data_IF_546254493938
#
_entry.id   IF_546254493938
#
_cell.length_a   1.000
_cell.length_b   1.000
_cell.length_c   1.000
_cell.angle_alpha   90.00
_cell.angle_beta   90.00
_cell.angle_gamma   90.00
#
_symmetry.space_group_name_H-M   'P 1'
#
loop_
_entity.id
_entity.type
_entity.pdbx_description
1 polymer ?
#
# COMPACT_ATOMS: atom_id res chain seq x y z
N UNK A 1 -16.95 -13.88 -10.07
CA UNK A 1 -15.70 -14.01 -10.05
C UNK A 1 -15.42 -13.20 -10.94
N UNK A 2 -14.87 -11.83 -10.79
CA UNK A 2 -14.15 -10.94 -11.84
C UNK A 2 -12.82 -11.11 -11.37
N UNK A 3 -11.67 -11.46 -12.21
CA UNK A 3 -10.06 -11.33 -11.59
C UNK A 3 -9.33 -10.44 -12.66
N UNK A 4 -8.82 -9.55 -12.18
CA UNK A 4 -8.37 -7.78 -12.55
C UNK A 4 -6.85 -8.35 -12.56
N UNK A 5 -6.05 -8.76 -13.55
CA UNK A 5 -4.79 -8.93 -13.78
C UNK A 5 -3.99 -7.93 -14.21
N UNK A 6 -2.77 -7.93 -13.32
CA UNK A 6 -1.73 -6.57 -13.73
C UNK A 6 -0.40 -6.88 -13.49
N UNK A 7 0.21 -7.50 -14.37
CA UNK A 7 1.16 -8.10 -14.59
C UNK A 7 2.42 -7.82 -15.93
N UNK A 8 3.01 -6.38 -15.89
CA UNK A 8 3.26 -5.38 -15.13
C UNK A 8 2.18 -4.60 -15.02
N UNK A 9 1.55 -4.11 -14.33
CA UNK A 9 1.09 -2.93 -14.08
C UNK A 9 2.25 -1.61 -14.61
N UNK A 10 1.19 -0.44 -15.11
CA UNK A 10 1.49 0.49 -15.33
C UNK A 10 1.33 1.67 -14.51
N UNK A 11 0.93 1.40 -13.25
CA UNK A 11 0.55 2.13 -11.81
C UNK A 11 0.01 0.87 -11.03
N UNK A 12 0.44 0.89 -9.87
CA UNK A 12 -0.03 0.53 -8.70
C UNK A 12 0.36 1.50 -7.20
N UNK A 13 -0.65 2.11 -6.81
CA UNK A 13 -0.50 2.73 -5.83
C UNK A 13 -1.58 2.49 -4.34
N UNK A 14 -1.30 2.75 -3.30
CA UNK A 14 -1.76 3.28 -1.79
C UNK A 14 -2.47 4.76 -2.04
N UNK A 15 -4.11 4.65 -1.71
CA UNK A 15 -4.57 6.82 -1.75
C UNK A 15 -5.34 6.59 -0.65
N UNK A 16 -5.99 7.66 -0.33
CA UNK A 16 -7.28 8.02 0.64
C UNK A 16 -8.19 8.74 -0.22
N UNK A 17 -9.59 8.28 0.04
CA UNK A 17 -10.24 10.00 0.09
C UNK A 17 -11.20 9.75 1.07
N UNK A 18 -11.69 11.47 0.96
CA UNK A 18 -12.62 11.76 2.55
C UNK A 18 -11.49 12.96 3.67
N UNK A 19 -12.32 13.10 4.53
CA UNK A 19 -11.85 14.15 5.59
C UNK A 19 -10.66 13.04 6.62
N UNK A 20 -9.91 13.96 7.37
CA UNK A 20 -9.18 13.63 8.33
C UNK A 20 -10.39 12.95 9.14
N UNK A 21 -9.79 11.70 9.72
CA UNK A 21 -10.95 10.91 10.93
C UNK A 21 -12.05 9.60 10.19
N UNK A 22 -12.39 10.50 8.76
CA UNK A 22 -13.10 9.78 7.62
C UNK A 22 -12.87 9.14 6.33
N UNK A 23 -11.80 8.79 6.42
CA UNK A 23 -11.07 8.69 5.38
C UNK A 23 -11.08 6.75 4.78
N UNK A 24 -11.27 6.27 3.68
CA UNK A 24 -11.75 5.22 2.99
C UNK A 24 -9.93 5.58 2.36
N UNK A 25 -9.55 4.20 2.43
CA UNK A 25 -8.10 3.87 1.85
C UNK A 25 -8.78 3.19 0.46
N UNK A 26 -7.88 3.17 -0.85
CA UNK A 26 -7.75 2.48 -1.69
C UNK A 26 -6.40 1.90 -2.24
N UNK A 27 -6.54 0.80 -2.59
CA UNK A 27 -5.62 0.34 -3.68
C UNK A 27 -6.18 0.64 -5.47
N UNK A 28 -5.05 1.44 -6.13
CA UNK A 28 -5.50 1.55 -7.33
C UNK A 28 -4.61 1.04 -8.49
N UNK A 29 -4.76 0.01 -9.32
CA UNK A 29 -3.92 -0.29 -10.43
C UNK A 29 -4.31 0.22 -11.33
N UNK A 30 -3.27 0.54 -12.69
CA UNK A 30 -3.77 1.21 -13.88
C UNK A 30 -2.63 0.38 -14.78
N UNK A 31 -3.18 -0.51 -16.03
CA UNK A 31 -2.47 -1.23 -17.03
C UNK A 31 -3.64 -1.27 -18.19
N UNK A 32 -3.04 -1.27 -19.55
CA UNK A 32 -3.74 -1.59 -20.55
C UNK A 32 -5.02 -1.00 -20.93
N UNK A 33 -4.85 0.22 -20.33
CA UNK A 33 -6.11 1.35 -20.70
C UNK A 33 -7.04 0.96 -19.30
N UNK A 34 -7.29 -0.17 -18.46
CA UNK A 34 -7.93 -0.17 -17.89
C UNK A 34 -7.53 0.59 -16.34
N UNK A 35 -8.97 0.87 -15.50
CA UNK A 35 -8.09 1.43 -13.86
C UNK A 35 -9.39 1.01 -13.08
N UNK A 36 -8.46 0.21 -11.97
CA UNK A 36 -8.99 -0.71 -11.36
C UNK A 36 -9.07 0.07 -9.90
N UNK A 37 -10.19 0.20 -8.95
CA UNK A 37 -9.37 0.61 -7.71
C UNK A 37 -10.38 -0.09 -6.83
N UNK A 38 -9.78 -0.95 -5.79
CA UNK A 38 -10.45 -1.45 -4.80
C UNK A 38 -10.69 -0.70 -2.89
N UNK A 39 -11.24 -0.47 -2.12
CA UNK A 39 -11.39 -0.18 -1.05
C UNK A 39 -10.61 -1.46 0.06
N UNK A 40 -10.21 -0.63 1.12
CA UNK A 40 -9.45 -1.29 1.91
C UNK A 40 -8.94 -0.75 3.31
N UNK A 41 -8.72 -1.83 4.44
CA UNK A 41 -9.11 -1.07 5.88
C UNK A 41 -7.61 -0.34 5.62
N UNK A 42 -7.16 0.74 6.77
CA UNK A 42 -6.04 1.37 6.95
C UNK A 42 -4.99 0.53 7.41
N UNK A 43 -5.64 -1.08 8.80
CA UNK A 43 -4.55 -1.67 8.95
C UNK A 43 -4.12 -2.71 7.74
N UNK A 44 -4.66 -3.02 6.92
CA UNK A 44 -4.67 -3.99 6.13
C UNK A 44 -3.42 -3.65 5.05
N UNK A 45 -3.10 -2.24 5.11
CA UNK A 45 -2.40 -1.12 4.44
C UNK A 45 -1.22 -0.97 5.26
N UNK A 46 -1.37 -1.36 6.18
CA UNK A 46 -0.40 -1.20 7.02
C UNK A 46 0.60 -2.22 7.28
N UNK A 47 -0.37 -3.67 7.34
CA UNK A 47 0.55 -5.15 7.21
C UNK A 47 0.84 -5.35 6.03
N UNK A 48 0.24 -5.04 5.17
CA UNK A 48 0.86 -5.02 3.80
C UNK A 48 1.78 -4.43 3.29
N UNK A 49 2.03 -3.49 3.49
CA UNK A 49 3.30 -2.77 3.43
C UNK A 49 4.73 -2.97 4.40
N UNK A 50 4.29 -3.43 5.30
CA UNK A 50 5.20 -4.14 6.44
C UNK A 50 5.89 -5.93 5.60
N UNK A 51 4.87 -6.11 5.19
CA UNK A 51 5.03 -7.57 4.68
C UNK A 51 6.03 -7.58 3.41
N UNK A 52 5.49 -6.59 2.78
CA UNK A 52 6.32 -6.45 1.49
C UNK A 52 8.15 -6.05 1.59
N UNK A 53 8.16 -5.17 3.00
CA UNK A 53 9.29 -4.70 3.34
C UNK A 53 10.36 -5.85 3.88
N UNK A 54 9.49 -6.85 4.78
CA UNK A 54 10.18 -8.09 5.19
C UNK A 54 10.76 -8.84 4.32
N UNK A 55 9.44 -9.36 3.14
CA UNK A 55 9.81 -10.19 1.80
C UNK A 55 11.09 -9.41 1.15
N UNK A 56 11.31 -8.45 0.94
CA UNK A 56 12.34 -7.32 -0.05
C UNK A 56 13.62 -8.05 0.76
N UNK A 57 13.54 -7.32 2.22
CA UNK A 57 14.82 -7.50 3.09
C UNK A 57 15.32 -9.20 2.65
N UNK A 58 14.02 -10.06 2.59
CA UNK A 58 14.61 -10.93 2.59
C UNK A 58 15.15 -12.00 1.36
N UNK A 59 14.52 -11.50 0.41
CA UNK A 59 14.83 -12.16 -1.31
C UNK A 59 14.69 -11.28 -2.12
N UNK A 60 14.62 -9.93 -1.68
CA UNK A 60 14.41 -8.74 -2.94
C UNK A 60 15.61 -8.39 -3.82
N UNK A 61 16.77 -8.58 -2.82
CA UNK A 61 17.97 -8.37 -3.20
C UNK A 61 18.54 -7.00 -3.23
N UNK A 62 19.38 -6.58 -4.32
CA UNK A 62 19.62 -4.97 -4.43
C UNK A 62 18.83 -3.76 -4.62
N UNK A 63 18.06 -4.52 -5.86
CA UNK A 63 16.73 -4.13 -6.30
C UNK A 63 15.54 -3.36 -5.37
N UNK A 64 15.24 -4.65 -3.75
CA UNK A 64 14.42 -4.21 -3.19
C UNK A 64 15.22 -3.67 -2.13
N UNK A 65 15.83 -2.52 -2.33
CA UNK A 65 16.64 -1.91 -1.31
C UNK A 65 16.31 -0.44 -0.95
N UNK A 66 15.64 0.36 -0.13
CA UNK A 66 15.11 2.01 0.04
C UNK A 66 15.89 2.34 -0.46
N UNK A 67 17.24 2.87 -0.99
CA UNK A 67 18.13 3.40 -1.97
C UNK A 67 17.56 3.77 -3.56
N UNK A 68 17.74 2.52 -3.81
CA UNK A 68 16.78 1.92 -5.11
C UNK A 68 15.43 2.99 -4.97
N UNK A 69 14.26 2.24 -4.15
CA UNK A 69 13.15 2.71 -4.22
C UNK A 69 13.28 4.06 -4.32
N UNK A 70 14.00 4.81 -3.35
CA UNK A 70 13.50 6.28 -3.34
C UNK A 70 13.76 7.37 -5.09
N UNK A 71 14.34 6.76 -5.82
CA UNK A 71 14.52 6.80 -7.28
C UNK A 71 12.49 6.97 -8.27
N UNK A 72 11.91 5.96 -7.47
CA UNK A 72 10.63 5.61 -8.12
C UNK A 72 9.40 5.96 -7.61
N UNK A 73 9.93 7.00 -6.11
CA UNK A 73 8.81 7.38 -5.50
C UNK A 73 7.49 8.04 -6.00
N UNK A 74 6.43 7.22 -6.25
CA UNK A 74 5.31 8.24 -6.88
C UNK A 74 4.34 8.73 -5.85
N UNK A 75 4.32 10.11 -5.87
CA UNK A 75 3.42 10.87 -5.20
C UNK A 75 2.54 11.25 -5.64
N UNK A 76 1.96 11.03 -6.60
CA UNK A 76 0.44 11.65 -7.01
C UNK A 76 -0.18 11.10 -6.77
N UNK A 77 -2.13 11.62 -6.73
CA UNK A 77 -2.99 11.69 -6.27
C UNK A 77 -3.43 10.15 -6.80
N UNK A 78 -4.80 9.55 -6.04
CA UNK A 78 -5.30 9.05 -6.87
C UNK A 78 -5.95 9.31 -8.49
N UNK A 79 -5.73 8.72 -9.41
CA UNK A 79 -6.64 8.97 -10.79
C UNK A 79 -7.94 8.86 -10.50
N UNK A 80 -8.73 9.80 -11.07
CA UNK A 80 -10.25 9.42 -11.16
C UNK A 80 -10.48 9.27 -12.61
N UNK A 81 -11.63 8.65 -12.41
CA UNK A 81 -12.62 8.81 -11.22
C UNK A 81 -12.33 7.72 -10.27
N UNK A 82 -12.66 7.57 -9.22
CA UNK A 82 -12.32 6.45 -8.20
C UNK A 82 -13.86 5.64 -7.60
N UNK A 83 -13.80 4.31 -8.68
CA UNK A 83 -14.72 3.60 -8.26
C UNK A 83 -14.23 2.52 -7.63
N UNK A 84 -15.40 2.46 -6.39
CA UNK A 84 -15.06 1.15 -5.27
C UNK A 84 -15.50 -0.27 -6.75
N UNK A 85 -14.53 -0.59 -6.96
CA UNK A 85 -14.91 -1.95 -7.17
C UNK A 85 -15.80 -3.59 -6.44
N UNK A 86 -14.76 -3.27 -5.44
CA UNK A 86 -15.10 -4.27 -4.47
C UNK A 86 -14.29 -3.52 -2.84
N UNK A 87 -14.66 -3.94 -1.62
CA UNK A 87 -13.90 -4.13 -0.07
C UNK A 87 -13.31 -5.34 -0.57
N UNK A 88 -12.12 -5.04 -0.26
CA UNK A 88 -11.02 -6.00 0.25
C UNK A 88 -11.12 -6.49 1.59
N UNK A 89 -11.25 -7.92 1.67
CA UNK A 89 -11.45 -8.61 2.71
C UNK A 89 -9.98 -9.29 3.02
N UNK A 90 -9.49 -10.06 2.52
CA UNK A 90 -8.08 -10.79 2.57
C UNK A 90 -7.48 -10.61 1.25
N UNK A 91 -5.95 -10.17 1.64
CA UNK A 91 -4.51 -10.05 0.95
C UNK A 91 -3.65 -11.34 1.33
N UNK A 92 -3.18 -11.56 0.01
CA UNK A 92 -2.25 -12.68 -0.16
C UNK A 92 -1.03 -11.57 -0.75
N UNK A 93 0.32 -12.42 -0.47
CA UNK A 93 1.32 -11.99 -0.41
C UNK A 93 2.16 -13.11 -0.81
N UNK A 94 2.78 -13.16 -2.13
CA UNK A 94 3.73 -14.13 -2.56
C UNK A 94 4.82 -13.44 -3.44
N UNK A 95 6.00 -14.00 -3.37
CA UNK A 95 7.25 -14.33 -4.07
C UNK A 95 7.52 -15.19 -5.36
N UNK A 96 7.34 -14.41 -6.42
CA UNK A 96 7.95 -15.31 -7.64
C UNK A 96 9.44 -15.44 -7.84
N UNK A 97 9.97 -16.66 -7.19
CA UNK A 97 11.14 -17.03 -7.76
C UNK A 97 11.87 -16.82 -9.04
N UNK A 98 11.35 -17.34 -10.06
CA UNK A 98 11.33 -17.63 -11.74
C UNK A 98 11.58 -15.76 -11.98
N UNK A 99 10.83 -15.30 -11.83
CA UNK A 99 10.75 -14.37 -12.18
C UNK A 99 11.04 -12.64 -11.39
N UNK A 100 11.89 -12.95 -9.98
CA UNK A 100 12.62 -12.47 -8.67
C UNK A 100 11.40 -10.92 -8.74
N UNK A 101 10.13 -11.15 -8.46
CA UNK A 101 8.36 -10.19 -8.29
C UNK A 101 7.85 -10.77 -7.22
N UNK A 102 7.04 -9.55 -6.48
CA UNK A 102 6.00 -9.80 -5.87
C UNK A 102 4.91 -10.14 -6.19
N UNK A 103 4.30 -10.92 -5.99
CA UNK A 103 2.49 -11.08 -6.36
C UNK A 103 1.72 -10.50 -5.00
N UNK A 104 0.94 -9.51 -5.51
CA UNK A 104 0.00 -9.22 -4.36
C UNK A 104 -1.49 -9.72 -4.95
N UNK A 105 -2.17 -10.63 -4.18
CA UNK A 105 -3.79 -10.48 -4.54
C UNK A 105 -4.12 -9.94 -3.30
N UNK A 106 -5.65 -8.99 -3.66
CA UNK A 106 -6.48 -8.73 -2.50
C UNK A 106 -7.60 -9.13 -2.92
N UNK A 107 -8.56 -9.79 -2.40
CA UNK A 107 -10.12 -10.82 -2.82
C UNK A 107 -10.93 -10.03 -1.67
N UNK A 108 -12.18 -9.73 -2.64
CA UNK A 108 -13.28 -9.55 -1.58
C UNK A 108 -13.67 -10.31 -0.36
N UNK A 109 -13.51 -11.66 -0.54
CA UNK A 109 -13.93 -12.77 0.58
C UNK A 109 -12.34 -13.44 0.72
N UNK A 110 -12.50 -14.37 1.63
CA UNK A 110 -11.28 -15.87 1.54
C UNK A 110 -11.80 -16.40 0.49
N UNK A 111 -10.55 -16.43 -0.20
CA UNK A 111 -10.65 -17.83 -1.68
C UNK A 111 -10.41 -18.86 -1.47
N UNK A 112 -10.70 -19.65 -0.22
CA UNK A 112 -10.32 -20.83 0.60
C UNK A 112 -12.09 -21.67 0.65
N UNK A 113 -13.01 -20.59 0.34
CA UNK A 113 -14.26 -20.37 0.66
C UNK A 113 -15.23 -21.45 -0.78
N UNK A 114 -16.18 -22.19 -0.19
CA UNK A 114 -16.74 -23.21 -1.86
C UNK A 114 -17.22 -21.64 -2.93
N UNK A 115 -17.42 -20.51 -2.23
CA UNK A 115 -17.73 -19.10 -3.82
C UNK A 115 -16.59 -18.92 -4.02
N UNK A 116 -16.41 -18.77 -5.65
CA UNK A 116 -15.42 -17.81 -6.13
C UNK A 116 -15.48 -16.48 -5.60
N UNK A 117 -13.97 -15.90 -5.66
CA UNK A 117 -13.69 -14.54 -5.14
C UNK A 117 -13.33 -13.50 -6.10
N UNK A 118 -14.18 -12.39 -6.20
CA UNK A 118 -13.69 -11.29 -6.80
C UNK A 118 -12.19 -10.93 -6.18
N UNK A 119 -11.12 -10.98 -7.46
CA UNK A 119 -9.56 -10.85 -7.28
C UNK A 119 -9.11 -10.01 -7.99
N UNK A 120 -8.16 -8.65 -7.32
CA UNK A 120 -7.28 -7.72 -8.00
C UNK A 120 -5.74 -8.51 -8.16
N UNK A 121 -5.05 -9.13 -9.04
CA UNK A 121 -3.76 -9.64 -8.70
C UNK A 121 -3.21 -8.34 -9.75
N UNK A 122 -1.83 -7.70 -8.72
CA UNK A 122 -0.47 -7.24 -9.42
C UNK A 122 0.42 -7.72 -9.47
N UNK A 123 1.59 -8.07 -10.25
CA UNK A 123 2.68 -8.39 -10.01
C UNK A 123 3.68 -6.85 -10.30
N UNK A 124 4.24 -6.92 -9.25
CA UNK A 124 5.67 -5.98 -9.24
C UNK A 124 7.09 -6.77 -9.16
N UNK A 125 7.90 -5.51 -9.50
CA UNK A 125 9.05 -6.04 -9.31
C UNK A 125 10.05 -5.31 -8.18
N UNK A 126 10.88 -5.78 -7.51
CA UNK A 126 11.11 -5.44 -6.47
C UNK A 126 11.13 -4.17 -5.88
N UNK A 127 11.95 -3.09 -6.80
CA UNK A 127 11.82 -1.66 -6.93
C UNK A 127 10.67 -1.32 -6.44
N UNK A 128 9.99 -1.57 -7.34
CA UNK A 128 8.51 -0.55 -7.62
C UNK A 128 7.85 -1.09 -6.35
N UNK A 129 7.51 -2.68 -5.79
CA UNK A 129 7.23 -2.95 -4.47
C UNK A 129 7.70 -2.31 -3.70
N UNK A 130 9.19 -2.09 -3.50
CA UNK A 130 9.70 -1.43 -2.23
C UNK A 130 9.07 0.42 -1.89
N UNK A 131 8.68 0.26 -3.39
CA UNK A 131 8.79 2.08 -3.52
C UNK A 131 7.00 2.50 -2.83
N UNK A 132 5.99 1.12 -3.51
CA UNK A 132 4.83 1.06 -2.84
C UNK A 132 4.99 0.91 -1.82
N UNK A 133 5.47 0.16 -0.72
CA UNK A 133 5.56 -0.29 0.72
C UNK A 133 5.67 0.76 1.38
N UNK A 134 6.64 1.67 0.91
CA UNK A 134 6.98 3.02 1.25
C UNK A 134 6.05 4.17 1.10
N UNK A 135 5.24 4.12 0.39
CA UNK A 135 4.31 5.11 0.01
C UNK A 135 2.64 4.75 0.82
N UNK A 136 2.49 3.37 0.94
CA UNK A 136 1.77 3.14 2.13
C UNK A 136 2.11 3.30 3.07
N UNK A 137 3.47 2.81 4.05
CA UNK A 137 3.48 4.03 5.15
C UNK A 137 3.61 4.83 5.82
N UNK A 138 4.20 5.74 4.40
CA UNK A 138 3.53 7.80 4.80
C UNK A 138 2.36 7.73 4.27
N UNK A 139 1.75 6.82 3.61
CA UNK A 139 0.02 7.23 3.56
C UNK A 139 -0.73 7.29 5.17
N UNK A 140 -0.36 6.01 5.63
CA UNK A 140 -0.86 5.22 7.30
C UNK A 140 -0.37 6.30 8.07
N UNK A 141 0.67 6.92 8.37
CA UNK A 141 1.41 7.56 8.81
C UNK A 141 0.89 9.40 8.57
N UNK A 142 0.42 9.63 7.64
CA UNK A 142 -0.07 10.91 7.83
C UNK A 142 -1.71 10.87 7.72
N UNK A 143 -1.80 9.79 8.57
CA UNK A 143 -3.23 9.97 8.96
C UNK A 143 -3.22 10.64 10.91
N UNK A 144 -2.55 10.76 11.39
CA UNK A 144 -1.86 10.74 12.35
C UNK A 144 -2.32 12.28 12.66
N UNK A 145 -2.79 12.48 13.86
CA UNK A 145 -3.10 14.07 14.25
C UNK A 145 -1.47 14.73 14.00
N UNK A 146 -1.89 16.42 13.61
CA UNK A 146 -0.34 16.86 13.95
C UNK A 146 -0.34 17.04 15.50
N UNK A 147 1.39 17.26 15.68
CA UNK A 147 1.92 17.49 16.83
C UNK A 147 1.46 19.09 16.78
N UNK A 148 0.75 19.68 18.22
CA UNK A 148 0.25 20.77 17.99
C UNK A 148 1.49 22.19 18.30
N UNK A 149 2.49 21.64 18.49
CA UNK A 149 3.96 22.32 18.58
C UNK A 149 4.72 22.66 17.89
N UNK A 150 5.05 21.14 16.32
CA UNK A 150 5.83 21.41 15.39
C UNK A 150 4.73 21.03 13.99
N UNK A 151 3.50 20.71 13.97
CA UNK A 151 2.72 20.09 13.06
C UNK A 151 3.19 18.88 11.97
N UNK A 152 4.11 18.02 13.08
CA UNK A 152 4.73 16.72 12.01
C UNK A 152 3.36 15.70 12.74
N UNK A 153 3.43 14.20 12.23
CA UNK A 153 2.66 13.19 12.56
C UNK A 153 2.72 13.01 14.20
N UNK A 154 1.82 13.11 14.77
CA UNK A 154 1.88 12.24 16.24
C UNK A 154 2.05 10.84 16.29
N UNK A 155 3.44 10.63 16.87
CA UNK A 155 3.67 8.88 17.26
C UNK A 155 3.34 8.80 18.47
N UNK A 156 2.29 7.08 18.16
CA UNK A 156 1.86 6.88 19.60
C UNK A 156 2.12 5.89 20.67
N UNK A 157 3.67 5.80 20.74
CA UNK A 157 4.70 5.62 21.08
C UNK A 157 5.51 6.48 21.81
N UNK A 158 5.42 7.84 21.28
CA UNK A 158 6.06 8.89 21.50
C UNK A 158 6.40 9.77 20.73
N UNK A 159 5.83 11.04 20.70
CA UNK A 159 6.58 12.06 19.36
C UNK A 159 7.49 13.04 20.28
N UNK A 160 8.52 12.69 19.89
CA UNK A 160 9.83 13.87 20.33
C UNK A 160 9.91 15.18 19.35
N UNK A 161 8.97 16.21 20.47
CA UNK A 161 9.08 17.00 19.58
C UNK A 161 10.16 17.98 19.39
N UNK A 162 10.86 18.78 18.32
CA UNK A 162 11.82 19.44 18.85
C UNK A 162 11.79 20.49 18.94
N UNK A 163 10.53 21.20 19.05
CA UNK A 163 9.98 22.46 19.22
C UNK A 163 9.29 22.49 21.08
N UNK A 164 9.72 20.98 21.79
CA UNK A 164 9.44 20.95 22.82
C UNK A 164 10.22 20.81 24.29
N UNK A 165 11.50 20.52 23.67
CA UNK A 165 12.39 19.94 24.30
C UNK A 165 12.30 18.41 24.75
N UNK A 166 11.28 17.45 23.91
CA UNK A 166 11.10 16.24 24.30
C UNK A 166 9.89 15.94 25.72
N UNK A 167 9.02 16.66 25.93
CA UNK A 167 8.64 16.86 26.67
C UNK A 167 6.97 16.07 26.65
N UNK A 168 7.51 14.63 27.22
CA UNK A 168 6.54 13.20 27.55
C UNK A 168 5.51 14.16 28.74
N UNK A 169 4.05 13.67 27.92
CA UNK A 169 2.82 13.60 29.31
C UNK A 169 2.00 12.61 28.37
#
# INVERSE_FOLDING_TARGET
MAISDFDPPERFVAGTVGPPGGRTFFLQARGGGRLVSVSIEKVQVSILADRISDLLDTVGGPEGSDAVAEHHADTEALETPIEDEFRVDTVSLAWDEDRSSIVIECHDRDPEEDEPADTVRVVLDPTLARAFARRCQALVAAGRPPCPFCGQALDPEGHICPRSNGYKR
#
